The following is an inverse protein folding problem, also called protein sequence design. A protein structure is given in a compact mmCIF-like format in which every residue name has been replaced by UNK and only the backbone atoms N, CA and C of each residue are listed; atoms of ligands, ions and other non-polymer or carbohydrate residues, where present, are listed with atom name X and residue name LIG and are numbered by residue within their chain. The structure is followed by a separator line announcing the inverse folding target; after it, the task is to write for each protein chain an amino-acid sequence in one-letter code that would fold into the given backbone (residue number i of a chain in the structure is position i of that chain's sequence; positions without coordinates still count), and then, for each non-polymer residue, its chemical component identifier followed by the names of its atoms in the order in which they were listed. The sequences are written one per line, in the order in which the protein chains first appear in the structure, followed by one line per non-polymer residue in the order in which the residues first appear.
data_IF_069710409265
#
_entry.id   IF_069710409265
#
_cell.length_a   1.000
_cell.length_b   1.000
_cell.length_c   1.000
_cell.angle_alpha   90.00
_cell.angle_beta   90.00
_cell.angle_gamma   90.00
#
_symmetry.space_group_name_H-M   'P 1'
#
loop_
_entity.id
_entity.type
_entity.pdbx_description
1 polymer ?
#
# COMPACT_ATOMS: atom_id res chain seq x y z
N UNK A 1 11.14 -61.87 26.48
CA UNK A 1 9.87 -61.05 26.32
C UNK A 1 10.50 -59.62 26.34
N UNK A 2 11.12 -58.88 25.09
CA UNK A 2 11.07 -57.54 24.81
C UNK A 2 9.67 -56.90 24.94
N UNK A 3 9.49 -55.88 25.47
CA UNK A 3 8.82 -54.54 25.38
C UNK A 3 9.27 -53.53 26.01
N UNK A 4 10.56 -52.66 25.57
CA UNK A 4 10.95 -51.41 25.77
C UNK A 4 10.10 -50.63 24.98
N UNK A 5 9.54 -49.41 25.30
CA UNK A 5 8.85 -48.74 24.40
C UNK A 5 9.00 -47.30 24.60
N UNK A 6 9.54 -47.56 22.94
CA UNK A 6 10.46 -46.03 23.01
C UNK A 6 9.09 -44.60 22.91
N UNK A 7 9.60 -43.68 24.06
CA UNK A 7 7.82 -42.67 24.10
C UNK A 7 8.77 -41.39 23.38
N UNK A 8 8.24 -41.82 21.82
CA UNK A 8 8.31 -40.20 21.06
C UNK A 8 7.67 -39.25 21.31
N UNK A 9 8.54 -38.30 22.45
CA UNK A 9 8.13 -37.52 23.15
C UNK A 9 8.20 -36.11 21.79
N UNK A 10 6.68 -36.02 20.85
CA UNK A 10 6.83 -34.89 20.26
C UNK A 10 7.22 -33.76 20.71
N UNK A 11 7.75 -32.94 20.91
CA UNK A 11 8.13 -31.21 21.30
C UNK A 11 8.13 -30.65 20.28
N UNK A 12 6.36 -30.62 20.45
CA UNK A 12 6.01 -29.56 19.20
C UNK A 12 6.44 -28.04 19.52
N UNK A 13 7.30 -27.67 18.42
CA UNK A 13 8.08 -26.60 17.92
C UNK A 13 7.11 -25.39 17.89
N UNK A 14 6.89 -24.77 18.84
CA UNK A 14 5.87 -23.14 19.11
C UNK A 14 7.09 -22.40 18.21
N UNK A 15 6.78 -22.10 16.67
CA UNK A 15 7.91 -21.49 16.20
C UNK A 15 7.78 -19.36 16.86
N UNK A 16 8.16 -18.37 17.10
CA UNK A 16 8.18 -17.35 17.43
C UNK A 16 7.54 -16.79 16.43
N UNK A 17 6.24 -16.17 17.16
CA UNK A 17 5.09 -15.53 16.00
C UNK A 17 6.13 -13.72 15.67
N UNK A 18 6.01 -13.06 15.10
CA UNK A 18 6.20 -12.46 15.04
C UNK A 18 4.96 -11.27 14.79
N UNK A 19 4.94 -10.46 15.43
CA UNK A 19 3.64 -9.11 15.55
C UNK A 19 4.43 -7.80 15.42
N UNK A 20 3.90 -7.28 14.20
CA UNK A 20 3.77 -5.73 14.25
C UNK A 20 2.61 -5.13 14.39
N UNK A 21 3.54 -3.74 15.26
CA UNK A 21 2.88 -3.00 16.01
C UNK A 21 3.13 -1.04 15.28
N UNK A 22 1.73 -0.76 14.79
CA UNK A 22 1.77 0.66 14.23
C UNK A 22 0.89 1.62 15.21
N UNK A 23 1.53 2.71 15.94
CA UNK A 23 0.70 3.59 16.56
C UNK A 23 -0.49 4.68 15.60
N UNK A 24 -0.05 4.68 14.68
CA UNK A 24 -0.03 5.60 13.62
C UNK A 24 -0.28 4.72 12.44
N UNK A 25 -1.19 3.97 12.42
CA UNK A 25 -1.30 2.71 11.17
C UNK A 25 -2.27 3.52 9.79
N UNK A 26 -3.19 4.01 10.53
CA UNK A 26 -3.95 5.23 9.60
C UNK A 26 -3.73 6.39 8.55
N UNK A 27 -2.91 7.16 9.53
CA UNK A 27 -2.22 7.82 8.46
C UNK A 27 -0.85 7.88 7.96
N UNK A 28 -0.47 6.66 7.76
CA UNK A 28 0.39 5.91 6.96
C UNK A 28 -0.43 5.62 5.51
N UNK A 29 -1.68 5.50 5.51
CA UNK A 29 -2.31 5.32 4.09
C UNK A 29 -3.43 6.57 3.79
N UNK A 30 -2.75 7.68 4.79
CA UNK A 30 -3.98 9.09 4.19
C UNK A 30 -3.01 9.96 2.32
N UNK A 31 -3.82 10.46 1.77
CA UNK A 31 -3.29 10.84 0.75
C UNK A 31 -3.92 12.64 0.34
N UNK A 32 -3.84 13.22 -0.43
CA UNK A 32 -4.02 14.78 -0.64
C UNK A 32 -5.10 14.01 -1.28
N UNK A 33 -6.37 15.16 -1.29
CA UNK A 33 -7.22 15.11 -1.91
C UNK A 33 -8.06 13.54 -1.74
N UNK A 34 -8.44 12.77 -1.26
CA UNK A 34 -8.51 11.53 -1.43
C UNK A 34 -10.08 11.70 -2.30
N UNK A 35 -10.13 10.26 -3.38
CA UNK A 35 -11.79 9.80 -3.70
C UNK A 35 -12.80 9.69 -2.59
N UNK A 36 -13.80 9.86 -3.03
CA UNK A 36 -14.84 9.21 -1.90
C UNK A 36 -14.37 8.07 -1.55
N UNK A 37 -14.20 6.74 -2.35
CA UNK A 37 -14.33 5.67 -2.11
C UNK A 37 -12.86 5.16 -1.55
N UNK A 38 -12.14 5.80 -1.72
CA UNK A 38 -11.13 5.73 -1.02
C UNK A 38 -10.71 6.51 0.28
N UNK A 39 -11.40 7.82 0.64
CA UNK A 39 -11.75 8.19 2.32
C UNK A 39 -12.57 7.10 2.89
N UNK A 40 -13.54 6.49 2.27
CA UNK A 40 -14.28 5.67 3.28
C UNK A 40 -13.32 4.42 3.71
N UNK A 41 -12.60 3.64 2.73
CA UNK A 41 -11.77 2.74 2.77
C UNK A 41 -10.81 3.08 4.00
N UNK A 42 -9.78 4.24 4.13
CA UNK A 42 -9.00 4.61 5.13
C UNK A 42 -9.99 4.80 6.52
N UNK A 43 -11.38 5.12 6.30
CA UNK A 43 -11.80 5.37 7.47
C UNK A 43 -12.27 4.14 7.97
N UNK A 44 -12.24 3.03 7.49
CA UNK A 44 -12.26 1.35 8.13
C UNK A 44 -11.35 0.78 8.38
N UNK A 45 -9.81 1.37 8.69
CA UNK A 45 -8.80 1.36 9.11
C UNK A 45 -8.49 1.49 10.42
N UNK A 46 -7.66 0.41 10.79
CA UNK A 46 -7.85 0.70 12.53
C UNK A 46 -6.63 2.02 12.55
N UNK A 47 -6.65 2.79 13.86
CA UNK A 47 -6.03 4.07 14.27
C UNK A 47 -4.61 3.20 14.06
N UNK A 48 -4.55 2.34 15.66
CA UNK A 48 -3.34 1.55 15.95
C UNK A 48 -3.62 0.16 15.36
N UNK A 49 -2.75 -0.20 14.36
CA UNK A 49 -2.34 -1.77 14.25
C UNK A 49 -1.82 -2.56 14.80
N UNK A 50 -1.91 -3.69 15.41
CA UNK A 50 -1.48 -4.82 15.82
C UNK A 50 -1.96 -6.41 14.76
N UNK A 51 -0.80 -6.76 14.55
CA UNK A 51 -0.99 -8.11 13.40
C UNK A 51 0.06 -8.75 13.26
N UNK A 52 -0.18 -9.77 12.41
CA UNK A 52 1.31 -10.41 11.53
C UNK A 52 1.52 -10.06 10.02
N UNK A 53 2.46 -10.43 9.83
CA UNK A 53 3.32 -9.90 8.46
C UNK A 53 2.11 -10.51 7.43
N UNK A 54 1.35 -11.53 7.55
CA UNK A 54 0.43 -11.43 6.59
C UNK A 54 -0.51 -10.68 6.18
N UNK A 55 -0.93 -10.09 7.64
CA UNK A 55 -2.42 -9.33 7.52
C UNK A 55 -1.67 -7.95 6.74
N UNK A 56 -0.76 -7.53 7.60
CA UNK A 56 0.08 -6.57 7.42
C UNK A 56 0.30 -6.33 5.72
N UNK A 57 1.01 -7.30 5.01
CA UNK A 57 0.67 -7.68 3.23
C UNK A 57 -0.29 -7.57 2.56
N UNK A 58 -1.80 -8.12 3.21
CA UNK A 58 -3.14 -7.68 2.84
C UNK A 58 -3.71 -6.70 2.44
N UNK A 59 -3.10 -5.82 3.75
CA UNK A 59 -3.61 -4.46 3.67
C UNK A 59 -3.18 -3.57 2.84
N UNK A 60 -1.34 -3.95 2.91
CA UNK A 60 -0.68 -2.85 1.93
C UNK A 60 -0.94 -2.99 0.48
N UNK A 61 -1.45 -4.68 -0.12
CA UNK A 61 -1.69 -4.67 -1.67
C UNK A 61 -3.45 -4.19 -1.65
N UNK A 62 -3.69 -4.11 -0.98
CA UNK A 62 -5.07 -3.24 -0.93
C UNK A 62 -5.05 -2.13 -1.02
N UNK A 63 -4.51 -1.61 -0.20
CA UNK A 63 -4.47 -0.21 -0.25
C UNK A 63 -3.72 0.62 -1.23
N UNK A 64 -2.55 0.61 -1.16
CA UNK A 64 -1.28 1.01 -2.27
C UNK A 64 -1.66 1.17 -3.50
N UNK A 65 -2.72 0.30 -3.80
CA UNK A 65 -3.33 0.33 -5.64
C UNK A 65 -4.50 1.61 -5.30
N UNK A 66 -5.52 1.07 -4.44
CA UNK A 66 -6.54 2.14 -4.75
C UNK A 66 -5.85 3.60 -3.72
N UNK A 67 -4.97 3.93 -3.40
CA UNK A 67 -4.36 5.47 -3.25
C UNK A 67 -3.35 5.75 -4.79
N UNK A 68 -3.21 4.79 -5.00
CA UNK A 68 -2.45 5.51 -6.50
C UNK A 68 -3.89 5.78 -7.51
N UNK A 69 -4.59 5.28 -7.62
CA UNK A 69 -5.75 5.00 -8.14
C UNK A 69 -6.17 6.80 -8.03
N UNK A 70 -6.84 6.96 -6.42
CA UNK A 70 -6.98 8.00 -6.01
C UNK A 70 -6.02 9.28 -6.05
N UNK A 71 -4.96 8.97 -6.21
CA UNK A 71 -4.21 9.93 -6.64
C UNK A 71 -3.77 10.26 -8.13
N UNK A 72 -4.52 9.22 -8.90
CA UNK A 72 -4.35 9.98 -11.03
C UNK A 72 -6.12 10.35 -11.08
N UNK A 73 -6.72 10.16 -10.45
CA UNK A 73 -7.99 10.95 -10.78
C UNK A 73 -8.32 11.97 -10.04
N UNK A 74 -7.05 12.48 -9.12
CA UNK A 74 -6.72 14.24 -8.84
C UNK A 74 -5.88 14.94 -9.26
N UNK A 75 -5.17 14.03 -10.47
CA UNK A 75 -4.31 14.78 -11.43
C UNK A 75 -2.80 14.67 -10.48
N UNK A 76 -2.58 14.13 -9.47
CA UNK A 76 -1.48 14.13 -8.79
C UNK A 76 -0.39 13.06 -8.73
N UNK A 77 0.78 13.56 -8.27
CA UNK A 77 1.65 12.88 -9.03
C UNK A 77 1.77 11.75 -7.27
N UNK A 78 2.15 10.41 -8.07
CA UNK A 78 2.50 9.38 -7.00
C UNK A 78 3.91 9.12 -6.28
N UNK A 79 3.77 9.78 -5.19
CA UNK A 79 4.98 9.66 -4.74
C UNK A 79 5.29 8.05 -4.66
N UNK A 80 6.98 7.72 -4.66
CA UNK A 80 7.35 6.42 -4.85
C UNK A 80 7.62 5.81 -3.35
N UNK A 81 7.32 6.38 -2.61
CA UNK A 81 7.23 5.77 -1.22
C UNK A 81 5.67 5.28 -0.95
N UNK A 82 4.82 5.26 -1.95
CA UNK A 82 3.19 5.00 -2.06
C UNK A 82 3.07 3.94 -2.99
N UNK A 83 4.84 3.12 -3.33
CA UNK A 83 4.48 1.84 -3.56
C UNK A 83 4.27 1.01 -2.60
N UNK A 84 3.37 -0.49 -3.29
CA UNK A 84 3.81 -1.40 -2.34
C UNK A 84 4.74 -1.99 -1.85
N UNK A 85 5.83 -1.82 -2.43
CA UNK A 85 7.10 -2.54 -2.15
C UNK A 85 7.77 -1.78 -1.08
N UNK A 86 7.79 -0.34 -0.97
CA UNK A 86 8.34 1.04 0.45
C UNK A 86 7.62 0.09 1.19
N UNK A 87 6.04 0.03 0.71
CA UNK A 87 5.52 -0.24 2.42
C UNK A 87 5.85 -1.57 3.08
N UNK A 88 5.75 -2.18 2.34
CA UNK A 88 6.21 -3.47 2.60
C UNK A 88 8.05 -3.56 3.32
N UNK A 89 8.26 -2.48 2.77
CA UNK A 89 9.92 -2.97 3.28
C UNK A 89 9.69 -1.96 5.11
N UNK A 90 9.07 -0.95 4.75
CA UNK A 90 9.05 0.02 5.86
C UNK A 90 8.84 -0.88 7.16
N UNK A 91 7.34 -1.93 7.18
CA UNK A 91 7.44 -2.54 8.44
C UNK A 91 8.02 -4.16 8.09
N UNK A 92 8.95 -4.57 7.24
CA UNK A 92 8.96 -5.97 6.98
C UNK A 92 10.31 -6.22 7.01
N UNK A 93 10.82 -5.29 7.13
CA UNK A 93 13.01 -5.27 6.99
C UNK A 93 12.81 -5.95 7.81
N UNK A 94 14.08 -6.19 8.43
CA UNK A 94 15.09 -7.40 9.16
C UNK A 94 15.72 -5.81 10.22
N UNK A 95 15.77 -5.17 10.07
CA UNK A 95 16.42 -3.60 10.33
C UNK A 95 15.25 -3.11 11.25
N UNK A 96 13.92 -3.26 11.45
CA UNK A 96 13.25 -2.77 12.54
C UNK A 96 13.43 -2.69 13.94
N UNK A 97 13.01 -2.18 14.84
CA UNK A 97 13.83 -2.81 16.20
C UNK A 97 12.23 -3.58 16.87
N UNK A 98 12.73 -4.78 16.95
CA UNK A 98 12.80 -6.17 17.20
C UNK A 98 12.43 -5.87 19.20
N UNK A 99 11.36 -6.22 19.64
CA UNK A 99 11.01 -6.57 21.10
C UNK A 99 11.06 -7.90 21.29
N UNK A 100 12.32 -8.94 21.53
CA UNK A 100 12.28 -10.40 21.67
C UNK A 100 11.10 -10.50 23.14
N UNK A 101 9.95 -11.05 23.28
CA UNK A 101 9.66 -11.72 24.61
C UNK A 101 9.70 -12.89 24.85
N UNK A 102 11.47 -13.01 24.80
CA UNK A 102 11.74 -14.26 25.70
C UNK A 102 10.65 -14.76 27.25
N UNK A 103 10.13 -16.02 27.29
CA UNK A 103 10.36 -16.64 28.39
C UNK A 103 11.73 -17.76 28.38
N UNK A 104 12.74 -16.95 28.44
CA UNK A 104 14.19 -17.72 27.99
C UNK A 104 14.15 -18.49 27.08
N UNK A 105 15.02 -17.56 26.18
CA UNK A 105 15.93 -18.37 25.01
C UNK A 105 16.43 -19.17 24.17
N UNK A 106 15.57 -19.22 23.17
CA UNK A 106 16.53 -19.72 21.64
C UNK A 106 16.44 -19.12 20.31
N UNK A 107 17.97 -19.65 19.78
CA UNK A 107 18.20 -18.54 18.53
C UNK A 107 17.17 -18.59 17.49
N UNK A 108 17.99 -18.09 16.62
CA UNK A 108 18.05 -17.53 15.71
C UNK A 108 18.04 -18.50 14.27
N UNK A 109 16.43 -18.93 13.69
CA UNK A 109 17.07 -19.17 12.28
C UNK A 109 15.56 -19.43 11.17
N UNK A 110 16.10 -19.27 10.08
CA UNK A 110 15.14 -19.02 8.74
C UNK A 110 13.95 -18.06 8.76
N UNK A 111 14.20 -17.74 7.29
CA UNK A 111 14.53 -17.89 6.38
C UNK A 111 12.94 -17.90 5.10
N UNK A 112 13.22 -16.14 4.47
CA UNK A 112 11.76 -15.39 3.94
C UNK A 112 11.88 -16.02 2.43
N UNK A 113 10.48 -16.96 2.36
CA UNK A 113 9.73 -17.16 1.06
C UNK A 113 9.10 -16.14 1.09
N UNK A 114 9.33 -15.31 0.14
CA UNK A 114 8.52 -14.09 0.00
C UNK A 114 7.35 -14.34 -1.53
N UNK A 115 6.34 -14.97 -1.28
CA UNK A 115 5.20 -14.56 -1.99
C UNK A 115 4.84 -12.72 -2.09
N UNK A 116 5.40 -12.63 -3.23
CA UNK A 116 5.13 -11.38 -3.85
C UNK A 116 3.67 -10.81 -3.77
N UNK A 117 3.33 -9.92 -3.81
CA UNK A 117 1.87 -9.67 -4.36
C UNK A 117 1.79 -9.85 -6.34
N UNK A 118 2.12 -10.74 -6.63
CA UNK A 118 1.79 -10.93 -8.41
C UNK A 118 1.04 -10.27 -8.32
N UNK A 119 0.51 -9.14 -9.54
CA UNK A 119 -0.10 -8.52 -10.75
C UNK A 119 -0.69 -10.13 -11.38
N UNK A 120 -1.94 -10.22 -11.26
CA UNK A 120 -2.61 -10.91 -12.54
C UNK A 120 -2.65 -10.36 -13.52
N UNK A 121 -1.93 -9.66 -14.66
CA UNK A 121 -2.10 -9.40 -15.98
C UNK A 121 -3.24 -9.70 -17.11
N UNK A 122 -4.23 -9.37 -16.61
CA UNK A 122 -4.95 -10.01 -17.74
C UNK A 122 -4.91 -9.64 -18.74
N UNK A 123 -4.13 -9.55 -20.16
CA UNK A 123 -3.93 -9.12 -21.18
C UNK A 123 -5.07 -9.78 -21.60
N UNK A 124 -5.95 -9.06 -22.47
CA UNK A 124 -6.89 -9.55 -23.80
C UNK A 124 -6.99 -8.62 -24.83
N UNK A 125 -6.82 -8.98 -25.84
CA UNK A 125 -6.61 -8.12 -26.79
C UNK A 125 -7.79 -8.21 -28.25
N UNK A 126 -8.12 -7.07 -28.76
CA UNK A 126 -8.90 -6.76 -29.59
C UNK A 126 -10.30 -7.76 -30.15
N UNK A 127 -10.88 -6.55 -30.70
CA UNK A 127 -11.78 -5.90 -32.54
C UNK A 127 -12.20 -4.78 -32.51
N UNK A 128 -11.27 -4.79 -33.42
CA UNK A 128 -12.27 -4.15 -34.77
C UNK A 128 -13.02 -2.52 -34.92
N UNK A 129 -12.85 -1.73 -35.64
CA UNK A 129 -13.27 -1.22 -36.58
C UNK A 129 -14.83 -0.56 -36.74
N UNK A 130 -14.50 1.19 -36.44
CA UNK A 130 -15.08 1.83 -37.73
C UNK A 130 -14.97 2.87 -37.91
N UNK A 131 -14.53 3.51 -39.02
CA UNK A 131 -14.39 5.17 -39.83
C UNK A 131 -16.13 6.12 -39.23
N UNK A 132 -15.91 6.90 -39.18
CA UNK A 132 -16.60 8.43 -39.22
C UNK A 132 -15.93 9.56 -39.94
N UNK A 133 -15.97 10.53 -40.54
CA UNK A 133 -15.31 11.76 -41.05
C UNK A 133 -16.00 13.09 -40.13
N UNK A 134 -15.11 13.84 -40.30
CA UNK A 134 -15.38 14.97 -40.57
C UNK A 134 -15.95 16.11 -39.81
N UNK A 135 -14.77 17.11 -39.28
CA UNK A 135 -15.25 18.51 -39.62
C UNK A 135 -14.49 19.60 -38.96
N UNK A 136 -14.17 20.58 -39.61
CA UNK A 136 -13.18 21.79 -39.06
C UNK A 136 -13.82 22.64 -38.06
N UNK A 137 -13.00 23.20 -37.30
CA UNK A 137 -12.83 24.39 -36.28
C UNK A 137 -13.71 25.75 -36.33
N UNK A 138 -14.00 26.70 -36.02
CA UNK A 138 -12.86 27.30 -34.50
C UNK A 138 -13.44 27.70 -33.30
N UNK A 139 -12.49 28.07 -32.71
CA UNK A 139 -12.61 29.86 -31.76
C UNK A 139 -12.60 29.49 -30.03
N UNK A 140 -11.71 29.61 -29.64
CA UNK A 140 -11.33 30.61 -28.07
C UNK A 140 -10.91 31.44 -28.34
N UNK A 141 -11.46 32.84 -28.23
CA UNK A 141 -11.63 33.83 -27.87
C UNK A 141 -10.54 33.82 -26.46
N UNK A 142 -9.33 34.93 -26.33
CA UNK A 142 -8.83 35.54 -25.28
C UNK A 142 -9.33 36.69 -25.07
N UNK A 143 -9.89 36.96 -23.14
CA UNK A 143 -9.96 38.16 -22.51
C UNK A 143 -8.96 39.04 -22.72
N UNK A 144 -9.45 40.21 -22.92
CA UNK A 144 -8.52 41.39 -23.18
C UNK A 144 -8.21 41.70 -21.94
N UNK A 145 -6.77 42.16 -21.43
CA UNK A 145 -6.25 42.50 -20.55
C UNK A 145 -6.41 43.70 -19.85
N UNK A 146 -7.32 44.09 -18.58
CA UNK A 146 -7.24 45.21 -17.98
C UNK A 146 -6.36 46.10 -17.94
N UNK A 147 -5.95 47.38 -18.18
CA UNK A 147 -5.39 48.62 -17.95
C UNK A 147 -5.71 48.73 -16.36
N UNK A 148 -4.70 48.46 -15.43
CA UNK A 148 -4.80 49.37 -14.24
C UNK A 148 -3.93 50.89 -14.60
N UNK A 149 -4.77 51.92 -14.33
CA UNK A 149 -4.27 53.02 -14.56
C UNK A 149 -3.34 53.13 -12.84
N UNK A 150 -2.18 53.87 -13.03
CA UNK A 150 -2.17 54.55 -11.93
C UNK A 150 -1.81 55.98 -11.86
N UNK A 151 -3.20 55.94 -10.59
CA UNK A 151 -3.18 57.79 -10.39
C UNK A 151 -2.02 57.80 -9.11
N UNK A 152 -1.72 59.05 -9.97
CA UNK A 152 -0.59 60.13 -8.97
C UNK A 152 -1.29 60.26 -7.34
N UNK A 153 -0.46 59.80 -7.01
CA UNK A 153 -0.73 60.54 -4.95
C UNK A 153 -0.18 61.65 -4.93
N UNK A 154 -0.52 62.89 -4.87
CA UNK A 154 -0.08 64.01 -4.21
C UNK A 154 -1.26 64.78 -3.19
#
# INVERSE_FOLDING_TARGET
MNKGGDGDHQKEKLLPTRLIVDMEFRSQFEVARPTRGYKELINTLPVIFVGSEEKLNKIICLLCPASNQSLKEKGLHIPPWRSDTYMQSKWLSKNFKRVSFSSNNIDQLAGHNKRSCQRRTDNQTEDGSARASSSQEPNQTQPPQSQVTQQLFD
#
